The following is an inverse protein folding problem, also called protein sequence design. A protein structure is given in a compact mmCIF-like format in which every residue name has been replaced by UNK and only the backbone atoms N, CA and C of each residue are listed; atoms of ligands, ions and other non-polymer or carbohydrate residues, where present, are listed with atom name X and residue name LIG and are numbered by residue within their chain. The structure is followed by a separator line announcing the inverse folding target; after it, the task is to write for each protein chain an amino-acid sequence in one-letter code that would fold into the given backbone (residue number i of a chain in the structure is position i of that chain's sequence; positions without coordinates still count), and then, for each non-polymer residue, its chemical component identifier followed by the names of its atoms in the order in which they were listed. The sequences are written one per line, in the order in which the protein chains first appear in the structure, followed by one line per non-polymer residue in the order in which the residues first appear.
data_IF_186396388845
#
_entry.id   IF_186396388845
#
_cell.length_a   1.000
_cell.length_b   1.000
_cell.length_c   1.000
_cell.angle_alpha   90.00
_cell.angle_beta   90.00
_cell.angle_gamma   90.00
#
_symmetry.space_group_name_H-M   'P 1'
#
loop_
_entity.id
_entity.type
_entity.pdbx_description
1 polymer ?
#
# COMPACT_ATOMS: atom_id res chain seq x y z
N UNK A 1 -25.48 -42.60 -33.49
CA UNK A 1 -24.19 -42.16 -32.36
C UNK A 1 -25.00 -41.61 -30.94
N UNK A 2 -24.78 -41.60 -30.37
CA UNK A 2 -25.13 -41.22 -28.50
C UNK A 2 -23.44 -40.62 -28.60
N UNK A 3 -24.01 -39.33 -28.50
CA UNK A 3 -23.16 -38.24 -27.20
C UNK A 3 -23.08 -38.61 -26.16
N UNK A 4 -22.05 -38.67 -25.58
CA UNK A 4 -21.88 -38.91 -24.01
C UNK A 4 -21.10 -37.63 -23.72
N UNK A 5 -22.37 -36.52 -22.82
CA UNK A 5 -21.92 -35.30 -21.93
C UNK A 5 -20.99 -36.02 -21.32
N UNK A 6 -20.17 -35.54 -20.46
CA UNK A 6 -18.86 -36.07 -20.04
C UNK A 6 -19.86 -34.30 -18.82
N UNK A 7 -20.20 -35.02 -17.76
CA UNK A 7 -20.72 -33.75 -16.84
C UNK A 7 -18.84 -33.41 -16.08
N UNK A 8 -19.18 -32.03 -16.22
CA UNK A 8 -18.11 -31.25 -15.62
C UNK A 8 -18.02 -31.37 -14.14
N UNK A 9 -17.46 -32.07 -13.31
CA UNK A 9 -17.30 -32.17 -12.00
C UNK A 9 -17.35 -30.94 -10.85
N UNK A 10 -18.43 -30.21 -10.86
CA UNK A 10 -18.53 -29.16 -10.09
C UNK A 10 -17.68 -29.09 -8.52
N UNK A 11 -16.21 -28.70 -8.52
CA UNK A 11 -15.73 -28.78 -7.26
C UNK A 11 -16.65 -28.11 -6.43
N UNK A 12 -17.99 -29.24 -5.55
CA UNK A 12 -18.55 -27.93 -4.85
C UNK A 12 -17.48 -27.89 -3.50
N UNK A 13 -17.07 -26.15 -3.01
CA UNK A 13 -16.33 -26.23 -1.94
C UNK A 13 -16.81 -26.96 -0.94
N UNK A 14 -16.11 -27.25 0.34
CA UNK A 14 -16.97 -27.72 1.16
C UNK A 14 -17.87 -26.73 2.39
N UNK A 15 -18.94 -26.87 2.45
CA UNK A 15 -19.74 -26.59 3.49
C UNK A 15 -19.43 -26.48 4.82
N UNK A 16 -17.97 -25.29 4.71
CA UNK A 16 -17.34 -25.01 6.41
C UNK A 16 -18.58 -24.13 6.82
N UNK A 17 -19.28 -24.40 8.26
CA UNK A 17 -20.15 -23.17 8.80
C UNK A 17 -19.57 -22.99 9.78
N UNK A 18 -19.48 -21.58 9.62
CA UNK A 18 -18.55 -20.79 10.90
C UNK A 18 -19.28 -21.09 12.35
N UNK A 19 -20.57 -21.30 12.41
CA UNK A 19 -21.03 -21.32 13.60
C UNK A 19 -20.98 -22.74 14.11
N UNK A 20 -20.38 -23.70 13.37
CA UNK A 20 -20.29 -25.10 13.94
C UNK A 20 -18.99 -25.67 13.29
N UNK A 21 -18.05 -24.80 14.54
CA UNK A 21 -16.29 -25.51 14.21
C UNK A 21 -16.24 -26.92 14.38
N UNK A 22 -15.47 -27.40 13.45
CA UNK A 22 -15.25 -28.96 13.48
C UNK A 22 -13.44 -29.33 13.19
N UNK A 23 -13.45 -30.57 14.25
CA UNK A 23 -11.92 -30.62 14.08
C UNK A 23 -11.67 -31.85 13.29
N UNK A 24 -10.41 -31.23 12.47
CA UNK A 24 -9.65 -32.50 11.21
C UNK A 24 -8.47 -32.53 11.48
N UNK A 25 -8.05 -33.81 10.81
CA UNK A 25 -6.69 -33.82 10.27
C UNK A 25 -6.54 -33.38 9.38
N UNK A 26 -5.38 -32.81 9.42
CA UNK A 26 -4.48 -32.25 8.37
C UNK A 26 -3.88 -33.29 7.30
N UNK A 27 -4.47 -33.43 6.37
CA UNK A 27 -3.84 -34.48 5.26
C UNK A 27 -2.81 -34.21 4.30
N UNK A 28 -2.88 -32.68 3.73
CA UNK A 28 -2.40 -31.81 2.75
C UNK A 28 -2.46 -29.95 3.42
N UNK A 29 -1.10 -30.03 3.35
CA UNK A 29 -1.28 -28.18 3.04
C UNK A 29 -0.18 -27.70 1.53
N UNK A 30 -0.70 -27.35 0.98
CA UNK A 30 -0.18 -26.30 -0.15
C UNK A 30 0.07 -24.93 -0.60
N UNK A 31 1.41 -24.74 -0.88
CA UNK A 31 1.38 -22.72 -0.92
C UNK A 31 1.39 -22.68 -2.11
N UNK A 32 0.71 -20.96 -2.43
CA UNK A 32 0.64 -20.73 -3.81
C UNK A 32 0.65 -19.03 -3.34
N UNK A 33 1.36 -18.80 -4.98
CA UNK A 33 0.78 -17.29 -4.91
C UNK A 33 2.96 -16.78 -4.53
N UNK A 34 3.50 -17.76 -4.45
CA UNK A 34 4.86 -17.14 -4.36
C UNK A 34 6.08 -17.98 -5.52
N UNK A 35 6.81 -16.81 -5.58
CA UNK A 35 7.87 -16.75 -6.04
C UNK A 35 8.93 -17.96 -5.84
N UNK A 36 9.59 -18.18 -7.24
CA UNK A 36 11.06 -19.37 -6.86
C UNK A 36 11.91 -18.75 -6.06
N UNK A 37 12.26 -18.13 -5.34
CA UNK A 37 13.06 -17.43 -4.46
C UNK A 37 12.13 -17.87 -2.54
N UNK A 38 10.86 -18.48 -2.54
CA UNK A 38 10.52 -19.11 -1.35
C UNK A 38 10.70 -20.64 -1.33
N UNK A 39 10.75 -21.01 -0.30
CA UNK A 39 10.60 -22.23 0.06
C UNK A 39 9.13 -22.51 0.47
N UNK A 40 8.44 -23.37 0.07
CA UNK A 40 7.51 -23.74 0.63
C UNK A 40 7.10 -24.70 2.06
N UNK A 41 7.74 -25.36 2.35
CA UNK A 41 8.32 -26.00 3.03
C UNK A 41 9.00 -25.16 4.90
N UNK A 42 9.25 -24.08 4.40
CA UNK A 42 9.76 -23.53 5.38
C UNK A 42 8.92 -22.44 5.84
N UNK A 43 7.64 -21.68 4.68
CA UNK A 43 6.92 -21.15 4.89
C UNK A 43 5.92 -22.17 5.58
N UNK A 44 5.09 -23.38 5.73
CA UNK A 44 4.56 -24.16 5.75
C UNK A 44 4.94 -24.15 7.04
N UNK A 45 6.12 -24.36 8.31
CA UNK A 45 6.98 -24.47 9.02
C UNK A 45 6.48 -22.67 9.69
N UNK A 46 6.59 -21.99 9.70
CA UNK A 46 6.31 -20.83 9.90
C UNK A 46 4.70 -20.66 10.60
N UNK A 47 4.17 -21.15 9.93
CA UNK A 47 2.58 -20.96 10.30
C UNK A 47 2.13 -21.92 11.23
N UNK A 48 3.55 -22.67 11.45
CA UNK A 48 2.93 -24.00 12.89
C UNK A 48 1.75 -25.04 12.74
N UNK A 49 1.07 -25.30 11.26
CA UNK A 49 0.84 -26.16 11.02
C UNK A 49 1.48 -27.04 10.56
N UNK A 50 0.82 -28.67 11.07
CA UNK A 50 1.63 -29.66 10.44
C UNK A 50 1.00 -31.10 9.79
N UNK A 51 1.29 -31.22 8.77
CA UNK A 51 0.56 -32.47 8.33
C UNK A 51 0.62 -33.65 9.32
N UNK A 52 -0.80 -34.20 9.26
CA UNK A 52 -1.13 -35.15 10.49
C UNK A 52 -1.70 -34.73 12.14
N UNK A 53 -1.39 -33.21 11.91
CA UNK A 53 -2.02 -32.67 13.06
C UNK A 53 -3.34 -31.90 13.15
N UNK A 54 -3.93 -32.00 14.24
CA UNK A 54 -5.29 -32.09 14.82
C UNK A 54 -5.73 -30.03 14.45
N UNK A 55 -6.41 -30.12 13.53
CA UNK A 55 -6.90 -28.78 13.66
C UNK A 55 -8.57 -28.57 13.70
N UNK A 56 -8.88 -27.02 14.26
CA UNK A 56 -10.45 -26.59 14.54
C UNK A 56 -10.52 -26.09 13.05
N UNK A 57 -11.78 -25.78 12.49
CA UNK A 57 -12.10 -25.13 11.22
C UNK A 57 -13.32 -24.34 11.94
N UNK A 58 -13.80 -23.39 11.93
CA UNK A 58 -12.94 -22.55 11.44
C UNK A 58 -12.18 -22.46 12.90
N UNK A 59 -11.03 -22.11 13.24
CA UNK A 59 -10.87 -21.78 14.73
C UNK A 59 -8.96 -21.15 14.97
N UNK A 60 -8.50 -21.26 16.41
CA UNK A 60 -7.47 -20.21 16.75
C UNK A 60 -6.47 -20.45 15.90
N UNK A 61 -6.09 -21.75 15.57
CA UNK A 61 -4.96 -22.55 14.87
C UNK A 61 -4.80 -21.50 13.34
N UNK A 62 -5.82 -21.41 12.48
CA UNK A 62 -5.58 -20.65 11.42
C UNK A 62 -5.27 -19.52 11.37
N UNK A 63 -6.12 -18.68 12.33
CA UNK A 63 -5.94 -17.05 12.71
C UNK A 63 -4.26 -17.03 12.89
N UNK A 64 -4.16 -17.85 14.31
CA UNK A 64 -2.51 -17.91 14.25
C UNK A 64 -1.27 -17.94 13.13
N UNK A 65 -1.66 -18.98 11.80
CA UNK A 65 -1.04 -19.08 11.20
C UNK A 65 -0.65 -18.07 9.99
N UNK A 66 -1.65 -17.38 9.71
CA UNK A 66 -2.15 -16.41 9.13
C UNK A 66 -1.45 -15.32 9.67
N UNK A 67 -1.53 -14.83 10.96
CA UNK A 67 -1.05 -13.90 11.54
C UNK A 67 0.71 -13.86 11.93
N UNK A 68 1.02 -14.90 11.67
CA UNK A 68 2.78 -15.29 11.92
C UNK A 68 3.79 -14.90 10.16
N UNK A 69 2.40 -15.77 9.14
CA UNK A 69 2.95 -15.46 7.71
C UNK A 69 3.17 -14.08 7.35
N UNK A 70 1.68 -13.18 8.46
CA UNK A 70 1.33 -11.62 7.55
C UNK A 70 2.64 -10.94 8.92
N UNK A 71 2.79 -11.42 9.98
CA UNK A 71 4.15 -10.65 10.91
C UNK A 71 5.14 -11.10 9.96
N UNK A 72 5.54 -11.67 9.00
CA UNK A 72 6.70 -11.35 8.58
C UNK A 72 7.51 -10.20 7.72
N UNK A 73 6.00 -9.56 7.28
CA UNK A 73 6.17 -8.76 6.30
C UNK A 73 6.57 -8.61 5.44
N UNK A 74 6.76 -10.05 4.75
CA UNK A 74 6.94 -10.26 2.89
C UNK A 74 6.07 -10.66 2.19
N UNK A 75 4.62 -10.47 2.77
CA UNK A 75 3.32 -10.98 2.47
C UNK A 75 2.73 -9.57 2.68
N UNK A 76 1.85 -8.96 1.17
CA UNK A 76 1.01 -8.24 1.13
C UNK A 76 -0.46 -8.73 1.27
N UNK A 77 -0.69 -9.77 0.98
CA UNK A 77 -1.63 -10.27 1.38
C UNK A 77 -1.48 -12.28 2.25
N UNK A 78 -2.01 -12.37 3.12
CA UNK A 78 -2.42 -14.19 3.70
C UNK A 78 -3.67 -14.58 3.21
N UNK A 79 -3.96 -15.95 2.69
CA UNK A 79 -5.48 -16.27 2.86
C UNK A 79 -4.84 -17.86 3.00
N UNK A 80 -5.81 -18.42 3.96
CA UNK A 80 -5.71 -19.72 3.92
C UNK A 80 -7.44 -20.49 4.02
N UNK A 81 -7.44 -21.05 2.85
CA UNK A 81 -8.79 -21.78 2.37
C UNK A 81 -8.68 -23.34 2.24
N UNK A 82 -9.76 -24.06 2.76
CA UNK A 82 -9.95 -25.45 2.29
C UNK A 82 -10.66 -26.00 1.21
N UNK A 83 -9.29 -26.59 0.55
CA UNK A 83 -9.38 -27.11 -0.69
C UNK A 83 -10.71 -28.63 -0.91
N UNK A 84 -10.55 -29.32 0.01
CA UNK A 84 -11.33 -29.98 0.34
C UNK A 84 -11.17 -30.86 0.81
N UNK A 85 -12.54 -31.60 1.70
CA UNK A 85 -12.85 -32.42 2.94
C UNK A 85 -12.71 -33.83 2.93
N UNK A 86 -12.16 -34.94 2.94
CA UNK A 86 -12.19 -35.92 3.09
C UNK A 86 -12.62 -36.63 4.33
N UNK A 87 -13.96 -37.16 4.99
CA UNK A 87 -13.89 -37.29 6.21
C UNK A 87 -13.85 -36.35 7.28
N UNK A 88 -12.56 -37.23 7.95
CA UNK A 88 -11.93 -36.10 8.59
C UNK A 88 -11.11 -35.70 8.72
N UNK A 89 -10.43 -35.78 7.18
CA UNK A 89 -9.00 -35.01 7.06
C UNK A 89 -9.71 -34.16 5.94
N UNK A 90 -8.44 -32.68 6.13
CA UNK A 90 -8.49 -31.96 5.76
C UNK A 90 -7.37 -31.38 4.50
N UNK A 91 -7.64 -30.57 3.58
CA UNK A 91 -6.64 -30.14 2.83
C UNK A 91 -6.36 -28.52 2.48
N UNK A 92 -5.56 -28.13 3.11
CA UNK A 92 -5.63 -26.90 2.87
C UNK A 92 -4.78 -25.89 1.82
N UNK A 93 -5.10 -25.03 1.51
CA UNK A 93 -4.22 -24.06 0.65
C UNK A 93 -3.88 -22.33 0.92
N UNK A 94 -2.60 -22.42 1.26
CA UNK A 94 -2.15 -21.34 1.55
C UNK A 94 -1.89 -20.09 0.63
N UNK A 95 -2.46 -19.21 0.36
CA UNK A 95 -2.78 -18.69 -0.89
C UNK A 95 -2.08 -17.24 0.05
N UNK A 96 -0.75 -16.76 -1.22
CA UNK A 96 0.00 -15.66 -0.28
C UNK A 96 0.17 -14.77 -1.65
N UNK A 97 -0.03 -13.35 -1.14
CA UNK A 97 0.78 -12.36 -2.25
C UNK A 97 1.45 -11.70 -1.74
N UNK A 98 3.13 -11.38 -2.55
CA UNK A 98 4.02 -11.28 -2.48
C UNK A 98 4.08 -9.51 -2.48
N UNK A 99 4.51 -8.97 -1.26
CA UNK A 99 4.70 -7.39 -1.43
C UNK A 99 5.79 -6.84 -2.62
N UNK A 100 5.12 -6.13 -3.43
CA UNK A 100 5.76 -5.53 -4.58
C UNK A 100 7.07 -4.65 -3.64
N UNK A 101 7.93 -4.86 -4.77
CA UNK A 101 9.91 -4.07 -4.75
C UNK A 101 9.47 -2.69 -5.62
N UNK A 102 10.06 -1.64 -4.93
CA UNK A 102 9.69 -0.37 -5.53
C UNK A 102 10.71 -0.31 -6.85
N UNK A 103 10.57 -0.37 -8.18
CA UNK A 103 11.56 -0.21 -9.40
C UNK A 103 12.68 1.10 -9.29
N UNK A 104 11.19 2.53 -9.49
CA UNK A 104 11.51 3.64 -9.23
C UNK A 104 10.32 4.70 -9.16
N UNK A 105 10.26 6.01 -8.60
CA UNK A 105 9.25 7.09 -8.35
C UNK A 105 9.24 8.07 -9.50
N UNK A 106 7.84 7.55 -10.39
CA UNK A 106 7.89 8.69 -11.44
C UNK A 106 6.62 9.60 -11.08
N UNK A 107 7.76 10.67 -11.45
CA UNK A 107 7.25 12.34 -10.86
C UNK A 107 6.15 12.90 -11.87
N UNK A 108 5.01 13.05 -12.26
CA UNK A 108 4.26 13.58 -13.41
C UNK A 108 3.65 14.80 -13.32
N UNK A 109 3.37 15.83 -13.70
CA UNK A 109 2.98 17.13 -13.41
C UNK A 109 4.46 18.42 -13.00
N UNK A 110 5.89 17.87 -12.96
CA UNK A 110 6.58 18.66 -11.84
C UNK A 110 7.29 18.77 -13.19
N UNK A 111 8.30 20.07 -12.46
CA UNK A 111 9.46 20.74 -12.93
C UNK A 111 10.13 19.69 -12.55
N UNK A 112 11.82 19.89 -13.80
CA UNK A 112 12.91 18.95 -13.00
C UNK A 112 13.37 19.62 -11.67
N UNK A 113 13.59 20.54 -11.26
CA UNK A 113 13.97 21.62 -10.18
C UNK A 113 13.50 21.35 -8.82
N UNK A 114 12.24 20.91 -9.17
CA UNK A 114 11.04 20.54 -8.26
C UNK A 114 11.27 18.89 -7.85
N UNK A 115 11.03 18.39 -8.83
CA UNK A 115 11.34 17.15 -8.45
C UNK A 115 12.89 16.42 -7.61
N UNK A 116 13.97 17.43 -8.41
CA UNK A 116 15.20 16.88 -7.61
C UNK A 116 15.03 17.27 -6.06
N UNK A 117 14.54 18.43 -5.93
CA UNK A 117 13.95 18.26 -4.65
C UNK A 117 13.31 18.33 -3.45
N UNK A 118 12.37 17.00 -4.45
CA UNK A 118 11.22 16.48 -3.75
C UNK A 118 12.23 14.98 -3.64
N UNK A 119 12.83 14.28 -4.40
CA UNK A 119 13.55 12.95 -3.83
C UNK A 119 14.76 13.40 -3.29
N UNK A 120 15.48 14.16 -3.42
CA UNK A 120 16.25 13.86 -1.84
C UNK A 120 15.09 13.73 -0.43
N UNK A 121 14.31 14.67 -0.16
CA UNK A 121 13.04 14.56 1.22
C UNK A 121 12.57 13.35 0.78
N UNK A 122 12.11 12.43 -0.14
CA UNK A 122 11.56 11.24 -0.19
C UNK A 122 12.35 10.22 0.19
N UNK A 123 13.98 10.23 -0.09
CA UNK A 123 14.73 8.91 0.40
C UNK A 123 14.42 7.63 0.00
N UNK A 124 13.58 7.04 -0.48
CA UNK A 124 13.25 6.11 -1.14
C UNK A 124 14.31 5.23 -1.70
N UNK A 125 14.41 3.82 -1.71
CA UNK A 125 15.85 3.71 -2.34
C UNK A 125 15.41 2.62 -3.03
N UNK A 126 15.27 1.98 -4.36
CA UNK A 126 14.88 0.73 -5.38
C UNK A 126 14.77 -0.31 -4.31
N UNK A 127 14.67 -1.48 -4.64
CA UNK A 127 14.40 -2.35 -4.61
C UNK A 127 13.65 -2.54 -2.50
N UNK A 128 13.43 -1.83 -2.34
CA UNK A 128 12.80 -1.23 -0.67
C UNK A 128 10.97 -1.98 -1.36
N UNK A 129 10.77 -2.60 -0.48
CA UNK A 129 9.19 -3.15 -0.50
C UNK A 129 8.01 -2.14 -0.11
N UNK A 130 7.00 -1.91 -1.25
CA UNK A 130 6.20 -1.19 -1.31
C UNK A 130 5.06 -1.25 0.09
N UNK A 131 5.03 -0.62 0.55
CA UNK A 131 3.52 -0.53 1.41
C UNK A 131 3.11 0.52 1.02
N UNK A 132 1.62 0.59 1.72
CA UNK A 132 0.29 2.11 2.19
C UNK A 132 1.04 2.93 2.54
N UNK A 133 1.88 2.55 3.78
CA UNK A 133 2.55 4.01 4.43
C UNK A 133 4.10 4.45 3.74
N UNK A 134 4.50 3.67 3.00
CA UNK A 134 5.61 4.59 1.78
C UNK A 134 4.97 5.18 0.87
N UNK A 135 3.53 4.36 0.43
CA UNK A 135 3.09 5.53 -0.65
C UNK A 135 1.90 6.84 -0.18
N UNK A 136 1.71 6.60 1.35
CA UNK A 136 1.13 8.00 1.75
C UNK A 136 1.96 8.65 2.34
N UNK A 137 3.28 8.23 2.77
CA UNK A 137 4.20 8.88 3.14
C UNK A 137 5.13 9.96 2.10
N UNK A 138 5.31 9.17 0.55
CA UNK A 138 5.48 9.97 -1.17
C UNK A 138 4.90 11.16 -1.06
N UNK A 139 3.00 10.61 -1.17
CA UNK A 139 2.17 11.85 -0.78
C UNK A 139 2.10 13.38 -0.21
N UNK A 140 2.09 12.58 1.13
CA UNK A 140 2.74 13.80 1.93
C UNK A 140 3.68 14.48 1.82
N UNK A 141 4.62 13.90 1.48
CA UNK A 141 5.90 14.98 0.97
C UNK A 141 5.70 15.83 0.05
N UNK A 142 5.43 15.05 -0.89
CA UNK A 142 4.85 16.08 -1.97
C UNK A 142 4.05 17.27 -1.68
N UNK A 143 2.89 16.95 -1.19
CA UNK A 143 1.52 17.86 -0.78
C UNK A 143 2.59 18.88 0.50
N UNK A 144 3.43 18.42 1.46
CA UNK A 144 3.81 19.75 2.27
C UNK A 144 4.80 20.15 1.40
N UNK A 145 5.47 19.92 0.40
CA UNK A 145 6.31 20.83 -0.49
C UNK A 145 5.81 22.03 -1.02
N UNK A 146 4.82 21.57 -1.45
CA UNK A 146 4.34 23.00 -2.46
C UNK A 146 3.13 23.39 -1.43
N UNK A 147 2.56 22.89 -0.60
CA UNK A 147 2.04 23.83 0.42
C UNK A 147 2.77 24.74 1.12
N UNK A 148 3.98 24.48 1.79
CA UNK A 148 5.76 25.06 1.70
C UNK A 148 5.40 26.40 1.13
N UNK A 149 5.32 25.75 -0.47
CA UNK A 149 5.33 26.90 -1.23
C UNK A 149 4.36 28.30 -1.88
N UNK A 150 2.79 28.02 -1.87
CA UNK A 150 1.78 29.13 -0.94
C UNK A 150 0.60 27.72 -2.05
N UNK A 151 0.98 27.00 -2.63
CA UNK A 151 -0.01 26.12 -3.36
C UNK A 151 -1.00 25.28 -2.52
N UNK A 152 -2.00 25.68 -2.01
CA UNK A 152 -2.75 25.14 -0.74
C UNK A 152 -3.92 24.20 -1.55
N UNK A 153 -3.79 24.35 -2.82
CA UNK A 153 -5.20 23.56 -3.70
C UNK A 153 -4.06 22.70 -4.48
N UNK A 154 -3.83 21.93 -4.03
CA UNK A 154 -2.74 20.44 -4.66
C UNK A 154 -3.21 19.39 -4.56
N UNK A 155 -3.73 18.73 -5.44
CA UNK A 155 -3.70 17.07 -5.67
C UNK A 155 -3.00 16.41 -5.84
N UNK A 156 -2.49 15.41 -5.47
CA UNK A 156 -1.84 14.41 -5.55
C UNK A 156 -1.66 12.71 -5.38
N UNK A 157 -1.85 12.24 -6.43
CA UNK A 157 -2.49 10.68 -6.75
C UNK A 157 -1.20 9.55 -6.86
N UNK A 158 -0.69 9.15 -5.97
CA UNK A 158 0.13 7.99 -6.45
C UNK A 158 -0.53 6.17 -6.76
N UNK A 159 -0.04 6.06 -7.81
CA UNK A 159 -0.73 4.65 -8.27
C UNK A 159 0.51 4.10 -8.10
N UNK A 160 0.51 2.60 -8.12
CA UNK A 160 1.35 1.27 -9.25
C UNK A 160 1.22 1.50 -10.02
N UNK A 161 2.23 0.62 -10.61
CA UNK A 161 2.26 0.09 -12.32
C UNK A 161 3.23 -0.70 -12.08
N UNK A 162 3.05 -1.84 -12.62
CA UNK A 162 4.10 -2.71 -12.83
C UNK A 162 5.16 -2.42 -13.76
N UNK A 163 6.48 -3.30 -13.45
CA UNK A 163 7.23 -3.33 -13.98
C UNK A 163 7.58 -4.30 -14.66
N UNK A 164 7.29 -3.92 -16.50
CA UNK A 164 7.72 -5.59 -17.34
C UNK A 164 8.68 -6.02 -17.68
N UNK A 165 9.87 -5.24 -16.93
CA UNK A 165 11.11 -5.97 -16.79
C UNK A 165 11.52 -6.59 -16.04
N UNK A 166 11.10 -6.60 -14.29
CA UNK A 166 11.29 -7.57 -13.51
C UNK A 166 9.85 -7.49 -12.43
N UNK A 167 9.40 -9.29 -12.43
CA UNK A 167 8.47 -9.50 -12.04
C UNK A 167 8.66 -8.98 -10.59
N UNK A 168 7.53 -8.58 -9.74
CA UNK A 168 7.41 -8.27 -8.33
C UNK A 168 7.78 -6.82 -7.98
N UNK A 169 8.34 -6.34 -9.46
CA UNK A 169 8.77 -5.20 -9.02
C UNK A 169 7.86 -3.89 -9.58
N UNK A 170 7.23 -2.76 -9.00
CA UNK A 170 6.44 -1.90 -9.33
C UNK A 170 6.92 -0.29 -9.55
N UNK A 171 6.55 0.25 -10.36
CA UNK A 171 6.76 2.14 -10.06
C UNK A 171 5.88 2.61 -9.37
N UNK A 172 6.42 3.58 -8.78
CA UNK A 172 4.98 4.47 -8.24
C UNK A 172 5.06 5.74 -8.74
N UNK A 173 4.02 6.16 -9.82
CA UNK A 173 3.46 7.52 -10.43
C UNK A 173 3.09 8.25 -9.69
N UNK A 174 4.05 9.37 -8.95
CA UNK A 174 2.97 10.24 -8.53
C UNK A 174 3.01 11.54 -9.50
N UNK A 175 1.28 11.76 -9.55
CA UNK A 175 0.85 12.59 -10.58
C UNK A 175 0.56 13.07 -9.78
N UNK A 176 0.86 15.04 -10.13
CA UNK A 176 0.87 16.20 -9.35
C UNK A 176 0.07 17.09 -9.97
N UNK A 177 -1.19 17.51 -9.57
CA UNK A 177 -2.05 18.76 -10.29
C UNK A 177 -2.72 19.61 -9.18
N UNK A 178 -2.15 20.89 -9.49
CA UNK A 178 -1.61 21.97 -8.56
C UNK A 178 -2.88 23.23 -9.23
N UNK A 179 -3.44 23.84 -8.37
CA UNK A 179 -4.15 25.41 -9.32
C UNK A 179 -3.12 25.93 -8.50
N UNK A 180 -3.80 27.19 -8.87
CA UNK A 180 -3.02 28.79 -8.70
C UNK A 180 -2.79 28.92 -7.29
N UNK A 181 -1.34 29.50 -7.63
CA UNK A 181 -0.43 29.78 -5.80
C UNK A 181 -1.73 30.94 -4.99
N UNK A 182 -2.03 30.37 -3.78
CA UNK A 182 -2.58 31.97 -2.53
C UNK A 182 -1.57 32.81 -2.70
N UNK A 183 -2.22 33.99 -2.61
CA UNK A 183 -1.32 34.81 -2.45
C UNK A 183 -2.32 35.71 -1.30
N UNK A 184 -1.12 36.64 -0.61
CA UNK A 184 -2.06 37.32 0.50
C UNK A 184 -2.52 38.80 -0.04
N UNK A 185 -3.76 39.06 -0.28
CA UNK A 185 -3.99 40.76 -1.05
C UNK A 185 -4.05 41.52 -0.42
N UNK A 186 -4.50 41.43 1.01
CA UNK A 186 -4.11 42.66 2.05
C UNK A 186 -3.59 42.11 3.66
N UNK A 187 -3.30 42.96 4.32
CA UNK A 187 -2.83 42.26 5.64
C UNK A 187 -3.73 43.74 6.15
N UNK A 188 -4.44 43.77 6.97
CA UNK A 188 -5.19 44.34 7.68
C UNK A 188 -4.72 44.51 9.53
N UNK A 189 -4.40 45.58 9.71
CA UNK A 189 -3.55 45.34 11.07
C UNK A 189 -4.46 46.35 11.89
N UNK A 190 -5.07 45.80 13.57
CA UNK A 190 -6.05 46.49 14.15
C UNK A 190 -5.51 46.68 15.54
N UNK A 191 -5.81 47.60 16.61
CA UNK A 191 -5.36 47.95 17.54
C UNK A 191 -4.10 48.59 17.99
N UNK A 192 -3.31 49.00 16.93
CA UNK A 192 -1.90 49.30 16.94
C UNK A 192 -1.80 51.00 17.05
N UNK A 193 -1.86 51.49 18.29
CA UNK A 193 -1.99 53.40 18.65
C UNK A 193 -0.38 53.68 18.23
N UNK A 194 0.38 52.82 19.23
CA UNK A 194 1.81 53.41 18.96
C UNK A 194 2.75 53.08 17.80
N UNK A 195 2.04 51.74 16.99
CA UNK A 195 3.06 51.84 15.67
C UNK A 195 2.53 51.87 14.37
N UNK A 196 3.13 52.51 13.70
CA UNK A 196 2.22 52.74 12.01
C UNK A 196 2.16 51.19 11.54
N UNK A 197 1.12 50.80 10.73
CA UNK A 197 1.04 49.79 10.30
C UNK A 197 2.20 49.05 9.03
N UNK A 198 2.73 50.48 8.25
CA UNK A 198 3.53 49.94 7.46
C UNK A 198 4.83 49.37 8.11
N UNK A 199 4.84 50.02 9.07
CA UNK A 199 6.01 49.50 10.30
C UNK A 199 5.97 48.11 10.61
N UNK A 200 4.72 47.70 11.24
CA UNK A 200 4.24 46.40 11.27
C UNK A 200 4.49 45.07 10.31
N UNK A 201 3.82 45.55 8.92
CA UNK A 201 3.63 44.80 7.81
C UNK A 201 5.43 45.01 7.28
N UNK A 202 6.24 45.63 7.26
CA UNK A 202 7.95 45.81 7.17
C UNK A 202 8.45 45.03 7.80
N UNK A 203 7.88 44.37 9.84
CA UNK A 203 8.86 44.01 10.10
C UNK A 203 7.93 42.11 9.60
N UNK A 204 7.10 41.91 9.09
CA UNK A 204 6.38 40.30 8.70
C UNK A 204 7.40 39.70 7.93
N UNK A 205 8.11 39.31 7.74
CA UNK A 205 8.93 38.35 6.93
C UNK A 205 8.54 37.35 5.91
N UNK A 206 7.80 36.71 6.25
CA UNK A 206 6.44 35.52 5.60
C UNK A 206 5.46 36.00 5.07
N UNK A 207 5.10 36.74 5.50
CA UNK A 207 3.34 37.79 5.35
C UNK A 207 3.81 38.72 4.48
N UNK A 208 3.77 38.92 3.58
CA UNK A 208 3.64 40.29 1.99
C UNK A 208 2.80 39.58 1.78
N UNK A 209 1.94 41.36 1.19
CA UNK A 209 1.07 41.49 0.54
C UNK A 209 1.36 41.56 -1.32
N UNK A 210 0.12 41.35 -1.85
CA UNK A 210 0.40 41.06 -3.20
C UNK A 210 1.28 42.34 -3.52
N UNK A 211 2.56 42.71 -4.04
CA UNK A 211 2.97 43.84 -4.52
C UNK A 211 2.64 44.32 -5.74
N UNK A 212 1.80 45.30 -6.46
CA UNK A 212 1.68 45.80 -7.67
C UNK A 212 3.09 46.11 -8.75
N UNK A 213 3.85 46.22 -7.80
CA UNK A 213 5.22 46.49 -8.99
C UNK A 213 6.12 45.52 -9.52
N UNK A 214 4.82 44.16 -9.47
CA UNK A 214 5.63 43.27 -11.00
C UNK A 214 4.35 43.32 -12.01
N UNK A 215 4.16 44.79 -11.84
CA UNK A 215 3.03 44.27 -13.43
C UNK A 215 3.81 45.40 -15.17
N UNK A 216 4.75 45.47 -14.92
CA UNK A 216 5.77 45.73 -16.29
C UNK A 216 6.97 45.27 -16.26
#
# INVERSE_FOLDING_TARGET
CRVMAQSADTLSQPDIYYSSPKTYEIAGIEVTGIGEQYDPETLILATGLRVGSEVKIPGDAITKAIRRLYGQGLFSDVTISVDRVEGQKVFLIINLAERHRLSAINYIGLKKSEESKIKEKINQLPGSQVTDNMIAGVQRIIEKYFKEKGYYNISVKVLQRDDPERPNFVYLDATVERKNKIKISDVIITGNEKVRDSKLKGAMKKTKEKSLRNFF
#
